data_IF_628713188385
#
_entry.id   IF_628713188385
#
_cell.length_a   1.000
_cell.length_b   1.000
_cell.length_c   1.000
_cell.angle_alpha   90.00
_cell.angle_beta   90.00
_cell.angle_gamma   90.00
#
_symmetry.space_group_name_H-M   'P 1'
#
loop_
_entity.id
_entity.type
_entity.pdbx_description
1 polymer ?
#
# COMPACT_ATOMS: atom_id res chain seq x y z
N UNK A 1 28.49 56.97 39.35
CA UNK A 1 29.76 56.49 38.46
C UNK A 1 30.06 55.06 39.16
N UNK A 2 29.99 54.18 38.79
CA UNK A 2 30.43 52.58 38.79
C UNK A 2 29.00 51.41 38.08
N UNK A 3 29.31 51.44 36.54
CA UNK A 3 29.30 50.47 36.17
C UNK A 3 29.92 50.45 34.31
N UNK A 4 30.70 49.28 34.44
CA UNK A 4 30.16 48.17 33.14
C UNK A 4 30.49 47.01 32.76
N UNK A 5 30.55 45.97 34.64
CA UNK A 5 30.44 44.78 34.31
C UNK A 5 29.58 43.48 34.20
N UNK A 6 28.37 44.38 34.35
CA UNK A 6 27.29 43.39 34.91
C UNK A 6 26.43 42.52 33.12
N UNK A 7 26.86 43.90 32.18
CA UNK A 7 26.04 43.31 30.91
C UNK A 7 26.76 42.05 30.15
N UNK A 8 27.83 42.05 30.25
CA UNK A 8 28.74 40.75 29.28
C UNK A 8 28.16 39.56 29.81
N UNK A 9 28.00 39.32 31.16
CA UNK A 9 27.28 37.97 31.42
C UNK A 9 25.61 37.87 31.13
N UNK A 10 24.94 39.01 31.00
CA UNK A 10 23.41 38.73 30.72
C UNK A 10 23.85 38.49 29.58
N UNK A 11 24.46 38.88 28.22
CA UNK A 11 24.67 38.27 26.45
C UNK A 11 25.27 36.83 26.32
N UNK A 12 25.97 36.44 27.46
CA UNK A 12 26.57 34.98 28.09
C UNK A 12 25.43 34.04 27.79
N UNK A 13 24.54 34.82 28.90
CA UNK A 13 23.53 33.74 29.08
C UNK A 13 22.05 33.83 28.15
N UNK A 14 22.08 34.73 27.23
CA UNK A 14 21.18 34.63 25.85
C UNK A 14 21.56 34.05 24.97
N UNK A 15 22.73 33.78 24.43
CA UNK A 15 23.43 33.03 23.96
C UNK A 15 22.93 31.33 23.96
N UNK A 16 23.43 31.38 24.81
CA UNK A 16 23.48 30.10 25.46
C UNK A 16 22.01 29.39 26.70
N UNK A 17 20.83 30.22 26.12
CA UNK A 17 19.39 29.89 26.17
C UNK A 17 18.93 29.42 24.75
N UNK A 18 19.37 30.81 23.52
CA UNK A 18 18.74 30.46 22.58
C UNK A 18 19.52 28.94 21.59
N UNK A 19 20.90 28.67 21.91
CA UNK A 19 21.37 27.56 21.42
C UNK A 19 20.86 26.51 22.23
N UNK A 20 20.13 26.62 23.12
CA UNK A 20 19.42 25.02 23.60
C UNK A 20 18.34 25.38 23.49
N UNK A 21 17.40 26.40 22.83
CA UNK A 21 15.92 25.95 22.85
C UNK A 21 16.00 25.21 21.13
N UNK A 22 17.28 25.94 20.73
CA UNK A 22 17.46 25.13 19.26
C UNK A 22 17.83 24.18 19.18
N UNK A 23 18.39 23.56 19.95
CA UNK A 23 18.91 22.21 20.42
C UNK A 23 17.51 20.87 20.48
N UNK A 24 16.68 21.51 21.36
CA UNK A 24 15.33 21.04 21.52
C UNK A 24 14.50 21.07 20.25
N UNK A 25 14.85 21.84 19.67
CA UNK A 25 14.03 22.39 18.32
C UNK A 25 14.13 21.52 17.55
N UNK A 26 15.40 21.15 17.10
CA UNK A 26 16.09 20.13 16.08
C UNK A 26 15.75 18.71 16.85
N UNK A 27 15.70 18.72 17.86
CA UNK A 27 15.63 17.36 18.49
C UNK A 27 13.99 17.00 18.09
N UNK A 28 13.05 17.87 18.24
CA UNK A 28 11.89 17.81 18.00
C UNK A 28 11.64 17.77 16.80
N UNK A 29 12.46 18.23 15.62
CA UNK A 29 12.22 17.78 14.24
C UNK A 29 12.67 16.51 13.52
N UNK A 30 13.45 16.05 14.96
CA UNK A 30 14.18 14.95 14.18
C UNK A 30 12.80 13.62 14.78
N UNK A 31 12.76 13.92 15.93
CA UNK A 31 11.49 13.46 16.41
C UNK A 31 10.16 12.32 15.58
N UNK A 32 9.79 14.36 14.77
CA UNK A 32 8.52 14.54 13.72
C UNK A 32 8.73 13.67 12.48
N UNK A 33 9.96 13.48 11.97
CA UNK A 33 10.31 12.81 10.84
C UNK A 33 9.88 11.38 11.21
N UNK A 34 10.48 10.98 12.43
CA UNK A 34 10.64 9.78 12.64
C UNK A 34 9.42 9.35 12.64
N UNK A 35 8.21 9.98 13.68
CA UNK A 35 7.43 9.51 13.71
C UNK A 35 5.80 9.63 11.86
N UNK A 36 6.43 10.55 11.63
CA UNK A 36 6.23 10.68 10.06
C UNK A 36 6.09 9.44 8.96
N UNK A 37 7.89 8.62 9.65
CA UNK A 37 8.58 7.20 8.28
C UNK A 37 7.89 6.08 9.26
N UNK A 38 7.69 6.43 10.56
CA UNK A 38 6.75 5.26 10.95
C UNK A 38 5.25 5.14 10.38
N UNK A 39 4.75 6.02 10.48
CA UNK A 39 3.21 6.18 9.71
C UNK A 39 3.45 5.76 8.03
N UNK A 40 4.40 6.09 7.73
CA UNK A 40 4.99 5.89 6.06
C UNK A 40 4.89 4.10 6.55
N UNK A 41 5.89 3.96 6.76
CA UNK A 41 5.94 2.03 7.13
C UNK A 41 4.94 1.49 7.37
N UNK A 42 4.04 1.67 8.46
CA UNK A 42 2.80 1.06 8.64
C UNK A 42 1.60 1.08 7.78
N UNK A 43 1.60 1.94 7.01
CA UNK A 43 0.87 2.27 5.60
C UNK A 43 1.37 1.51 4.51
N UNK A 44 2.91 1.32 4.05
CA UNK A 44 3.58 0.36 3.43
C UNK A 44 3.80 -1.19 4.13
N UNK A 45 3.29 -1.41 4.86
CA UNK A 45 2.63 -2.89 5.43
C UNK A 45 1.66 -2.83 5.50
N UNK A 46 0.72 -2.32 5.59
CA UNK A 46 -0.47 -2.17 5.51
C UNK A 46 -1.45 -2.39 3.99
N UNK A 47 -0.70 -1.90 2.61
CA UNK A 47 -0.56 -2.08 1.58
C UNK A 47 0.01 -3.41 0.94
N UNK A 48 1.45 -3.74 1.52
CA UNK A 48 1.72 -5.06 1.03
C UNK A 48 0.74 -6.27 1.95
N UNK A 49 -0.03 -6.69 2.95
CA UNK A 49 -0.67 -7.36 3.44
C UNK A 49 -1.91 -7.57 2.74
N UNK A 50 -2.53 -5.98 2.02
CA UNK A 50 -3.66 -5.66 1.46
C UNK A 50 -3.49 -6.70 -0.38
N UNK A 51 -2.45 -6.63 -1.09
CA UNK A 51 -1.82 -7.22 -1.88
C UNK A 51 -1.68 -8.86 -1.84
N UNK A 52 -1.11 -9.07 -0.68
CA UNK A 52 -0.96 -10.71 -0.14
C UNK A 52 -2.44 -11.47 0.27
N UNK A 53 -3.36 -10.50 0.89
CA UNK A 53 -4.87 -11.03 0.69
C UNK A 53 -5.58 -11.23 -0.43
N UNK A 54 -5.03 -10.17 -1.85
CA UNK A 54 -5.33 -10.56 -2.94
C UNK A 54 -5.06 -11.08 -3.57
N UNK A 55 -4.01 -11.93 -3.62
CA UNK A 55 -3.16 -12.35 -4.07
C UNK A 55 -3.53 -14.10 -3.60
N UNK A 56 -4.06 -14.57 -2.25
CA UNK A 56 -4.86 -15.34 -1.32
C UNK A 56 -6.06 -15.63 -2.22
N UNK A 57 -6.85 -14.80 -2.16
CA UNK A 57 -7.98 -14.50 -2.71
C UNK A 57 -8.50 -14.67 -3.95
N UNK A 58 -7.61 -14.40 -4.78
CA UNK A 58 -7.64 -15.06 -6.44
C UNK A 58 -7.33 -15.89 -6.93
N UNK A 59 -5.85 -16.66 -5.82
CA UNK A 59 -5.67 -18.35 -6.07
C UNK A 59 -7.10 -18.69 -5.71
N UNK A 60 -7.97 -18.33 -4.56
CA UNK A 60 -8.84 -19.11 -3.81
C UNK A 60 -9.98 -19.66 -4.81
N UNK A 61 -9.97 -18.12 -5.82
CA UNK A 61 -11.08 -18.11 -6.88
C UNK A 61 -10.68 -18.96 -7.73
N UNK A 62 -9.48 -19.40 -8.42
CA UNK A 62 -9.00 -19.92 -9.59
C UNK A 62 -9.17 -21.66 -8.57
N UNK A 63 -8.63 -21.65 -7.33
CA UNK A 63 -8.77 -22.89 -7.08
C UNK A 63 -10.51 -23.46 -7.22
N UNK A 64 -11.18 -22.77 -6.90
CA UNK A 64 -12.86 -23.62 -6.79
C UNK A 64 -12.79 -23.70 -8.27
N UNK A 65 -12.57 -22.81 -9.16
CA UNK A 65 -13.12 -22.70 -10.29
C UNK A 65 -12.70 -23.98 -10.91
N UNK A 66 -11.55 -24.43 -10.76
CA UNK A 66 -10.76 -25.71 -10.98
C UNK A 66 -11.93 -26.74 -10.75
N UNK A 67 -11.74 -26.86 -9.09
CA UNK A 67 -12.26 -28.05 -8.79
C UNK A 67 -13.77 -28.41 -9.25
N UNK A 68 -14.48 -27.10 -8.83
CA UNK A 68 -15.87 -27.13 -9.92
C UNK A 68 -15.10 -27.58 -11.42
N UNK A 69 -14.71 -27.06 -11.94
CA UNK A 69 -14.27 -27.81 -13.84
C UNK A 69 -14.25 -29.39 -13.90
N UNK A 70 -13.12 -29.84 -12.54
CA UNK A 70 -13.11 -31.35 -12.51
C UNK A 70 -14.49 -31.78 -12.13
N UNK A 71 -15.24 -31.59 -11.06
CA UNK A 71 -16.84 -31.88 -10.66
C UNK A 71 -17.26 -31.75 -12.48
N UNK A 72 -17.55 -30.76 -12.91
CA UNK A 72 -18.22 -30.55 -14.10
C UNK A 72 -17.54 -31.79 -15.37
N UNK A 73 -16.23 -31.86 -15.53
CA UNK A 73 -16.13 -32.89 -16.54
C UNK A 73 -16.52 -34.28 -15.81
N UNK A 74 -16.32 -34.88 -14.73
CA UNK A 74 -16.93 -36.02 -14.22
C UNK A 74 -18.35 -36.03 -14.06
N UNK A 75 -19.41 -35.28 -13.93
CA UNK A 75 -20.52 -35.51 -14.40
C UNK A 75 -21.17 -35.86 -15.81
N UNK A 76 -20.14 -34.67 -16.55
CA UNK A 76 -20.57 -34.46 -18.52
C UNK A 76 -20.22 -36.17 -18.84
N UNK A 77 -19.04 -36.97 -18.48
CA UNK A 77 -18.77 -38.28 -18.70
C UNK A 77 -19.31 -39.09 -18.12
N UNK A 78 -20.40 -38.91 -17.17
CA UNK A 78 -21.17 -39.67 -16.54
C UNK A 78 -22.94 -39.76 -17.31
N UNK A 79 -23.04 -38.16 -17.41
CA UNK A 79 -24.23 -38.08 -18.17
C UNK A 79 -23.58 -38.44 -19.40
N UNK A 80 -23.21 -38.32 -20.40
CA UNK A 80 -22.70 -38.94 -21.44
C UNK A 80 -22.40 -40.42 -21.87
N UNK A 81 -22.31 -41.10 -20.81
CA UNK A 81 -22.45 -42.76 -20.75
C UNK A 81 -23.58 -42.88 -20.38
N UNK A 82 -24.41 -42.69 -19.68
CA UNK A 82 -26.01 -43.02 -19.69
C UNK A 82 -27.00 -42.78 -20.85
N UNK A 83 -26.75 -41.29 -20.94
CA UNK A 83 -27.15 -41.12 -22.58
C UNK A 83 -26.82 -42.05 -23.99
N UNK A 84 -25.32 -42.13 -24.10
CA UNK A 84 -24.85 -43.56 -24.59
C UNK A 84 -25.37 -44.89 -24.35
N UNK A 85 -25.41 -45.28 -23.13
CA UNK A 85 -26.23 -46.55 -23.06
C UNK A 85 -27.77 -46.57 -23.06
N UNK A 86 -28.51 -45.44 -22.63
CA UNK A 86 -30.13 -45.05 -22.90
C UNK A 86 -30.33 -45.45 -24.45
N UNK A 87 -29.70 -44.88 -25.26
CA UNK A 87 -29.71 -44.36 -26.94
C UNK A 87 -29.33 -46.08 -27.50
N UNK A 88 -28.22 -46.81 -27.10
CA UNK A 88 -27.66 -48.23 -27.84
C UNK A 88 -28.97 -48.99 -26.80
N UNK A 89 -29.81 -48.92 -25.67
CA UNK A 89 -30.99 -49.65 -24.94
C UNK A 89 -32.09 -49.16 -25.75
N UNK A 90 -32.30 -48.34 -26.56
CA UNK A 90 -33.23 -48.27 -27.37
C UNK A 90 -33.09 -48.38 -29.07
N UNK A 91 -31.92 -49.05 -28.86
CA UNK A 91 -31.19 -49.44 -30.69
C UNK A 91 -31.02 -48.47 -31.50
N UNK A 92 -31.20 -47.26 -31.12
CA UNK A 92 -30.48 -46.02 -31.66
C UNK A 92 -28.87 -46.06 -31.76
N UNK A 93 -28.32 -46.89 -32.95
CA UNK A 93 -26.66 -47.03 -32.79
C UNK A 93 -26.48 -46.21 -34.36
N UNK A 94 -25.62 -45.39 -34.35
CA UNK A 94 -25.25 -44.85 -35.63
C UNK A 94 -25.22 -43.19 -35.95
N UNK A 95 -24.69 -42.51 -36.89
CA UNK A 95 -23.73 -40.83 -37.22
C UNK A 95 -24.49 -40.04 -36.24
N UNK A 96 -25.98 -40.54 -35.63
CA UNK A 96 -26.83 -39.18 -35.05
C UNK A 96 -26.33 -39.19 -33.41
N UNK A 97 -26.18 -40.88 -33.40
CA UNK A 97 -25.99 -40.90 -31.44
C UNK A 97 -24.43 -40.39 -31.13
N UNK A 98 -23.02 -40.60 -32.42
CA UNK A 98 -22.26 -39.88 -32.34
C UNK A 98 -21.96 -38.08 -32.30
N UNK A 99 -23.26 -37.61 -33.08
CA UNK A 99 -23.24 -36.10 -33.60
C UNK A 99 -24.06 -35.70 -31.73
N UNK A 100 -25.05 -36.28 -31.43
CA UNK A 100 -25.28 -35.64 -30.22
C UNK A 100 -24.29 -35.94 -29.30
N UNK A 101 -24.01 -36.86 -29.30
CA UNK A 101 -22.39 -37.24 -27.97
C UNK A 101 -21.59 -35.99 -28.26
N UNK A 102 -21.25 -35.39 -29.56
CA UNK A 102 -20.46 -34.86 -29.88
C UNK A 102 -20.47 -33.20 -29.47
N UNK A 103 -21.54 -32.78 -29.91
CA UNK A 103 -22.51 -31.43 -29.78
C UNK A 103 -22.27 -31.21 -27.93
N UNK A 104 -22.83 -32.65 -27.34
CA UNK A 104 -22.94 -32.56 -26.11
C UNK A 104 -21.90 -32.38 -25.24
N UNK A 105 -20.42 -32.67 -26.29
CA UNK A 105 -19.22 -32.60 -25.32
C UNK A 105 -18.57 -31.31 -25.79
N UNK A 106 -18.64 -30.46 -26.96
CA UNK A 106 -18.66 -29.26 -27.06
C UNK A 106 -19.11 -28.33 -26.45
N UNK A 107 -20.30 -28.38 -26.14
CA UNK A 107 -21.29 -27.28 -25.04
C UNK A 107 -20.37 -27.83 -24.01
N UNK A 108 -20.43 -28.68 -23.10
CA UNK A 108 -19.22 -28.94 -21.89
C UNK A 108 -18.38 -27.83 -21.79
N UNK A 109 -17.53 -28.06 -23.02
CA UNK A 109 -16.27 -27.39 -23.01
C UNK A 109 -16.31 -25.87 -23.14
N UNK A 110 -17.33 -25.39 -24.01
CA UNK A 110 -17.58 -23.87 -23.64
C UNK A 110 -18.41 -23.94 -22.31
N UNK A 111 -18.90 -24.65 -21.41
CA UNK A 111 -19.29 -24.04 -20.10
C UNK A 111 -18.34 -24.01 -19.01
N UNK A 112 -17.11 -25.54 -19.01
CA UNK A 112 -15.96 -25.35 -18.82
C UNK A 112 -14.87 -24.12 -18.78
N UNK A 113 -14.87 -23.75 -20.11
CA UNK A 113 -14.25 -22.19 -20.54
C UNK A 113 -14.91 -21.15 -20.12
N UNK A 114 -16.24 -21.17 -19.72
CA UNK A 114 -16.94 -20.40 -19.05
C UNK A 114 -16.67 -19.59 -17.84
N UNK A 115 -16.48 -20.91 -17.11
CA UNK A 115 -16.48 -21.08 -15.95
C UNK A 115 -15.15 -20.28 -15.40
N UNK A 116 -14.11 -21.31 -16.00
CA UNK A 116 -12.43 -20.79 -16.10
C UNK A 116 -12.65 -19.16 -16.59
N UNK A 117 -13.04 -18.34 -17.27
CA UNK A 117 -13.09 -17.33 -17.92
C UNK A 117 -13.86 -15.79 -16.48
N UNK A 118 -15.25 -16.73 -16.08
CA UNK A 118 -15.15 -15.84 -14.95
C UNK A 118 -14.37 -16.11 -14.02
N UNK A 119 -13.99 -17.24 -13.67
CA UNK A 119 -12.73 -16.70 -12.46
C UNK A 119 -12.03 -16.33 -12.84
N UNK A 120 -11.42 -16.12 -14.00
CA UNK A 120 -10.07 -15.67 -14.11
C UNK A 120 -10.47 -14.08 -14.39
N UNK A 121 -11.48 -13.50 -14.59
CA UNK A 121 -11.86 -11.91 -14.61
C UNK A 121 -12.44 -11.68 -12.95
N UNK A 122 -12.53 -12.95 -12.27
CA UNK A 122 -12.83 -12.20 -10.59
C UNK A 122 -11.78 -12.08 -9.92
N UNK A 123 -10.83 -13.17 -10.55
CA UNK A 123 -9.42 -13.15 -10.00
C UNK A 123 -8.79 -12.22 -10.43
N UNK A 124 -8.76 -11.33 -11.81
CA UNK A 124 -8.44 -10.61 -11.95
C UNK A 124 -8.74 -9.21 -11.29
N UNK A 125 -9.87 -8.69 -11.15
CA UNK A 125 -10.81 -7.86 -10.41
C UNK A 125 -10.22 -7.78 -8.77
N UNK A 126 -10.11 -8.51 -8.11
CA UNK A 126 -9.59 -8.87 -6.90
C UNK A 126 -8.06 -8.15 -6.44
N UNK A 127 -7.41 -8.44 -7.76
CA UNK A 127 -5.98 -8.39 -7.95
C UNK A 127 -5.75 -6.67 -7.96
N UNK A 128 -6.18 -6.48 -9.05
CA UNK A 128 -6.58 -5.03 -9.14
C UNK A 128 -6.69 -4.21 -8.25
N UNK A 129 -8.19 -4.56 -7.77
CA UNK A 129 -8.82 -3.52 -6.20
C UNK A 129 -7.36 -3.86 -5.41
N UNK A 130 -7.07 -4.72 -5.07
CA UNK A 130 -5.56 -4.94 -4.05
C UNK A 130 -4.77 -4.29 -4.30
N UNK A 131 -4.25 -3.82 -5.77
CA UNK A 131 -3.12 -3.06 -6.50
C UNK A 131 -3.84 -1.50 -6.29
N UNK A 132 -4.47 -1.21 -6.46
CA UNK A 132 -5.09 0.13 -6.54
C UNK A 132 -5.17 0.57 -4.69
N UNK A 133 -5.76 0.04 -4.15
CA UNK A 133 -5.58 0.12 -2.61
C UNK A 133 -3.71 0.41 -1.94
N UNK A 134 -3.16 -0.65 -2.62
CA UNK A 134 -1.72 -0.73 -2.08
C UNK A 134 -1.68 0.66 -2.82
N UNK A 135 -1.57 0.66 -4.25
CA UNK A 135 -1.19 2.21 -4.63
C UNK A 135 -1.59 3.71 -3.99
N UNK A 136 -3.05 3.72 -3.26
CA UNK A 136 -3.01 4.09 -2.62
C UNK A 136 -2.52 4.46 -0.88
N UNK A 137 -2.03 3.69 -0.51
CA UNK A 137 -1.17 3.59 0.72
C UNK A 137 0.30 3.91 0.49
N UNK A 138 0.65 3.46 -0.37
CA UNK A 138 2.19 3.97 -1.11
C UNK A 138 2.40 5.69 -1.39
N UNK A 139 1.00 6.32 -2.19
CA UNK A 139 0.86 7.32 -1.97
C UNK A 139 0.64 8.13 -0.76
N UNK A 140 0.11 8.04 0.25
CA UNK A 140 -0.12 8.16 1.59
C UNK A 140 1.38 8.05 2.06
N UNK A 141 1.80 7.21 2.20
CA UNK A 141 2.97 6.90 3.01
C UNK A 141 4.26 7.56 2.41
N UNK A 142 4.18 8.22 1.30
CA UNK A 142 5.47 9.07 0.30
C UNK A 142 4.54 10.53 0.85
N UNK A 143 3.62 10.72 0.74
CA UNK A 143 2.88 12.17 1.73
C UNK A 143 3.65 12.19 2.53
N UNK A 144 3.56 11.57 3.60
CA UNK A 144 4.08 11.49 5.34
C UNK A 144 5.80 11.31 4.94
N UNK A 145 6.08 11.25 4.41
CA UNK A 145 7.68 11.04 4.32
C UNK A 145 8.32 12.41 3.50
N UNK A 146 7.31 13.08 2.77
CA UNK A 146 7.66 14.33 2.02
C UNK A 146 7.72 15.26 3.47
N UNK A 147 6.27 15.25 4.08
CA UNK A 147 6.15 16.05 5.08
C UNK A 147 6.85 15.96 6.58
N UNK A 148 7.77 15.10 6.50
CA UNK A 148 8.68 14.48 7.52
C UNK A 148 9.92 15.04 7.24
N UNK A 149 10.24 15.38 6.45
CA UNK A 149 11.26 15.98 5.24
C UNK A 149 10.85 17.86 5.48
N UNK A 150 9.84 17.76 5.28
CA UNK A 150 9.65 19.76 5.64
C UNK A 150 9.67 19.76 6.90
N UNK A 151 9.01 19.18 8.09
CA UNK A 151 9.35 19.10 9.04
C UNK A 151 10.31 19.06 9.59
N UNK A 152 11.38 18.19 9.55
CA UNK A 152 13.00 18.57 9.06
C UNK A 152 13.36 20.20 8.97
N UNK A 153 12.82 20.33 7.63
CA UNK A 153 13.54 21.60 7.24
C UNK A 153 13.31 22.67 7.58
N UNK A 154 12.17 22.70 7.91
CA UNK A 154 11.60 23.80 9.10
C UNK A 154 12.05 24.20 10.15
N UNK A 155 12.22 22.52 11.00
CA UNK A 155 12.84 22.85 12.25
C UNK A 155 14.21 23.86 11.80
N UNK A 156 15.03 23.29 10.88
CA UNK A 156 16.46 23.96 10.74
C UNK A 156 16.53 24.94 10.47
N UNK A 157 15.17 25.57 9.32
CA UNK A 157 15.19 26.88 9.41
C UNK A 157 14.88 27.75 10.60
N UNK A 158 13.84 27.40 11.24
CA UNK A 158 13.50 28.01 13.00
C UNK A 158 14.54 27.98 13.52
N UNK A 159 15.64 27.16 13.50
CA UNK A 159 17.25 26.68 14.55
C UNK A 159 17.61 27.98 13.89
N UNK A 160 18.24 28.16 12.42
CA UNK A 160 19.13 29.06 12.14
C UNK A 160 18.19 30.50 12.31
N UNK A 161 17.23 30.62 12.10
CA UNK A 161 16.89 31.82 12.46
C UNK A 161 16.77 32.54 14.12
N UNK A 162 16.67 31.47 15.25
CA UNK A 162 16.43 31.61 16.69
C UNK A 162 18.41 32.00 16.74
N UNK A 163 19.38 31.28 16.11
CA UNK A 163 20.60 31.95 16.43
C UNK A 163 20.66 33.17 15.55
N UNK A 164 20.62 33.10 14.67
CA UNK A 164 20.39 34.62 14.02
C UNK A 164 19.85 35.45 14.31
N UNK A 165 18.94 35.41 14.90
CA UNK A 165 18.10 36.73 15.94
C UNK A 165 18.62 36.79 17.26
N UNK A 166 19.18 35.26 17.95
CA UNK A 166 20.07 35.50 18.84
C UNK A 166 21.53 36.48 18.98
N UNK A 167 22.23 36.23 17.33
CA UNK A 167 22.88 36.75 16.99
C UNK A 167 23.29 38.41 17.14
N UNK A 168 22.28 38.75 15.79
CA UNK A 168 21.90 40.52 16.18
C UNK A 168 21.25 40.51 17.18
N UNK A 169 20.45 40.40 18.30
CA UNK A 169 19.96 41.03 19.40
C UNK A 169 21.54 41.03 20.47
N UNK A 170 22.74 40.19 19.98
CA UNK A 170 23.99 40.10 20.88
C UNK A 170 24.57 41.46 20.13
N UNK A 171 24.83 42.21 19.08
CA UNK A 171 25.42 43.16 18.08
C UNK A 171 24.68 43.92 18.40
N UNK A 172 23.47 44.54 18.20
CA UNK A 172 22.84 45.93 18.90
C UNK A 172 23.02 46.73 20.02
N UNK A 173 23.68 45.95 21.25
CA UNK A 173 23.68 46.98 22.20
C UNK A 173 25.03 47.53 22.05
N UNK A 174 26.10 46.55 21.38
CA UNK A 174 27.20 47.06 21.12
C UNK A 174 27.99 48.35 19.99
N UNK A 175 27.01 48.36 19.34
CA UNK A 175 26.72 49.15 18.10
C UNK A 175 25.82 50.76 18.85
N UNK A 176 25.46 50.43 19.71
CA UNK A 176 24.72 51.63 20.27
C UNK A 176 25.74 52.19 21.21
N UNK A 177 27.09 51.97 21.78
CA UNK A 177 27.76 52.19 22.59
C UNK A 177 29.02 52.89 22.03
N UNK A 178 28.99 52.95 20.63
CA UNK A 178 30.44 53.82 20.12
C UNK A 178 29.38 55.33 19.70
#
# INVERSE_FOLDING_TARGET
MCAPILTVAAVGLQVAAGAYNAYNENENAKAQQQYYNHLAAQNEAQGRFEINRGNVQSKAIQDVAKEQGKQFQSDAARQNSSQRAQLAAQGITGVTAEDISNDSFNRQKLDELSLRYNADVKSYEVLTDAQYKKYALDSQASQYRFAGEQARAAGKRNVFQTLLGTAVSTVSPFVKYK
#
